data_IF_003691142335
#
_entry.id   IF_003691142335
#
_cell.length_a   1.000
_cell.length_b   1.000
_cell.length_c   1.000
_cell.angle_alpha   90.00
_cell.angle_beta   90.00
_cell.angle_gamma   90.00
#
_symmetry.space_group_name_H-M   'P 1'
#
loop_
_entity.id
_entity.type
_entity.pdbx_description
1 polymer ?
#
# COMPACT_ATOMS: atom_id res chain seq x y z
N UNK A 1 -10.97 11.32 -10.54
CA UNK A 1 -9.71 11.93 -11.76
C UNK A 1 -8.89 11.25 -12.55
N UNK A 2 -8.09 9.96 -12.36
CA UNK A 2 -7.42 8.94 -12.64
C UNK A 2 -8.31 8.72 -14.55
N UNK A 3 -9.33 7.69 -14.02
CA UNK A 3 -10.84 7.63 -15.19
C UNK A 3 -10.46 8.27 -16.13
N UNK A 4 -11.12 9.69 -15.40
CA UNK A 4 -10.97 11.08 -16.29
C UNK A 4 -10.01 11.42 -17.27
N UNK A 5 -8.23 11.32 -16.55
CA UNK A 5 -7.92 11.30 -17.19
C UNK A 5 -7.69 10.71 -18.45
N UNK A 6 -7.75 9.11 -18.09
CA UNK A 6 -7.20 7.90 -19.05
C UNK A 6 -8.60 8.20 -20.11
N UNK A 7 -9.91 8.63 -19.95
CA UNK A 7 -10.98 8.80 -20.66
C UNK A 7 -10.48 9.81 -21.53
N UNK A 8 -10.33 11.10 -21.15
CA UNK A 8 -9.50 12.10 -21.94
C UNK A 8 -8.80 12.01 -22.99
N UNK A 9 -7.39 10.99 -22.34
CA UNK A 9 -6.43 10.64 -23.45
C UNK A 9 -7.29 10.12 -24.58
N UNK A 10 -8.13 8.77 -24.40
CA UNK A 10 -8.19 7.81 -25.19
C UNK A 10 -9.35 8.55 -26.47
N UNK A 11 -10.66 9.43 -25.85
CA UNK A 11 -11.07 10.43 -26.71
C UNK A 11 -9.68 11.75 -27.33
N UNK A 12 -8.98 11.64 -26.99
CA UNK A 12 -7.89 12.26 -27.90
C UNK A 12 -7.10 11.79 -29.06
N UNK A 13 -6.99 10.17 -28.74
CA UNK A 13 -6.29 9.29 -29.45
C UNK A 13 -7.63 9.37 -30.67
N UNK A 14 -8.61 8.76 -30.62
CA UNK A 14 -9.56 9.18 -31.44
C UNK A 14 -9.92 10.31 -32.74
N UNK A 15 -9.88 11.07 -31.96
CA UNK A 15 -10.34 12.69 -32.17
C UNK A 15 -9.51 13.03 -33.53
N UNK A 16 -9.77 13.66 -34.58
CA UNK A 16 -9.00 14.14 -35.53
C UNK A 16 -7.98 15.28 -35.11
N UNK A 17 -6.98 15.07 -35.74
CA UNK A 17 -5.91 16.14 -34.84
C UNK A 17 -5.99 17.57 -35.03
N UNK A 18 -6.98 17.66 -35.92
CA UNK A 18 -7.62 19.49 -36.13
C UNK A 18 -8.40 19.93 -34.52
N UNK A 19 -9.54 18.74 -33.97
CA UNK A 19 -10.18 19.07 -33.50
C UNK A 19 -9.37 19.00 -31.91
N UNK A 20 -8.23 18.58 -31.55
CA UNK A 20 -7.47 18.41 -30.50
C UNK A 20 -6.78 19.77 -30.38
N UNK A 21 -6.62 20.77 -31.15
CA UNK A 21 -6.18 22.38 -30.88
C UNK A 21 -7.35 23.41 -31.29
N UNK A 22 -8.17 22.84 -31.68
CA UNK A 22 -9.14 23.54 -32.16
C UNK A 22 -9.77 24.42 -30.59
N UNK A 23 -9.60 26.10 -31.22
CA UNK A 23 -10.79 26.71 -29.92
C UNK A 23 -12.12 26.76 -29.86
N UNK A 24 -12.50 26.94 -28.83
CA UNK A 24 -14.19 27.04 -28.43
C UNK A 24 -14.38 28.69 -29.00
N UNK A 25 -15.46 29.41 -28.85
CA UNK A 25 -15.60 30.14 -29.29
C UNK A 25 -15.49 31.59 -27.62
N UNK A 26 -14.64 30.89 -26.92
CA UNK A 26 -14.14 31.53 -25.59
C UNK A 26 -12.67 31.30 -25.80
N UNK A 27 -12.18 30.96 -26.92
CA UNK A 27 -10.64 30.87 -27.49
C UNK A 27 -9.85 29.90 -26.35
N UNK A 28 -10.82 28.89 -25.82
CA UNK A 28 -10.00 27.68 -24.97
C UNK A 28 -9.95 26.44 -25.81
N UNK A 29 -8.58 25.84 -25.83
CA UNK A 29 -8.37 24.40 -26.16
C UNK A 29 -9.32 22.88 -25.55
N UNK A 30 -9.65 22.24 -25.87
CA UNK A 30 -10.17 20.56 -24.93
C UNK A 30 -9.37 20.76 -23.71
N UNK A 31 -8.08 20.47 -23.91
CA UNK A 31 -7.24 20.38 -22.54
C UNK A 31 -7.16 21.09 -21.45
N UNK A 32 -7.64 22.99 -22.12
CA UNK A 32 -8.25 23.84 -20.83
C UNK A 32 -8.93 23.88 -20.12
N UNK A 33 -10.21 23.42 -21.47
CA UNK A 33 -11.42 22.88 -20.78
C UNK A 33 -11.91 21.82 -19.81
N UNK A 34 -11.11 20.43 -20.08
CA UNK A 34 -11.14 19.74 -19.21
C UNK A 34 -10.33 19.81 -18.03
N UNK A 35 -9.19 20.74 -17.92
CA UNK A 35 -8.31 21.18 -16.40
C UNK A 35 -9.06 21.92 -16.19
N UNK A 36 -9.60 22.88 -16.27
CA UNK A 36 -10.42 23.67 -15.77
C UNK A 36 -11.80 23.34 -15.08
N UNK A 37 -12.44 22.33 -15.77
CA UNK A 37 -13.62 21.59 -15.17
C UNK A 37 -13.37 20.63 -14.33
N UNK A 38 -11.90 19.99 -14.24
CA UNK A 38 -11.50 19.32 -13.26
C UNK A 38 -11.02 19.46 -12.21
N UNK A 39 -10.41 20.75 -11.95
CA UNK A 39 -9.55 21.10 -11.06
C UNK A 39 -10.15 20.89 -9.22
N UNK A 40 -11.70 21.16 -9.64
CA UNK A 40 -12.00 20.51 -7.59
C UNK A 40 -11.72 19.27 -7.62
N UNK A 41 -12.19 17.70 -8.62
CA UNK A 41 -11.59 16.55 -8.41
C UNK A 41 -10.19 16.48 -8.40
N UNK A 42 -9.12 17.24 -9.12
CA UNK A 42 -8.01 17.06 -8.47
C UNK A 42 -7.35 17.70 -7.31
N UNK A 43 -8.11 18.37 -6.77
CA UNK A 43 -7.69 19.29 -5.43
C UNK A 43 -8.21 17.98 -4.32
N UNK A 44 -9.67 16.72 -5.10
CA UNK A 44 -9.82 16.49 -3.73
C UNK A 44 -9.01 15.18 -4.19
N UNK A 45 -8.94 15.01 -4.78
CA UNK A 45 -8.14 13.88 -5.06
C UNK A 45 -6.57 13.66 -4.62
N UNK A 46 -6.07 15.16 -4.75
CA UNK A 46 -4.51 15.33 -4.20
C UNK A 46 -4.85 15.21 -2.20
N UNK A 47 -5.91 16.17 -1.71
CA UNK A 47 -6.22 15.95 -0.27
C UNK A 47 -6.26 14.82 0.03
N UNK A 48 -7.13 13.39 -0.53
CA UNK A 48 -7.52 12.29 -0.14
C UNK A 48 -6.03 11.62 -0.32
N UNK A 49 -5.06 11.79 -1.30
CA UNK A 49 -3.83 11.15 -1.56
C UNK A 49 -3.23 11.58 -0.20
N UNK A 50 -2.60 12.29 0.13
CA UNK A 50 -2.27 12.93 1.31
C UNK A 50 -2.94 12.55 2.54
N UNK A 51 -4.10 12.53 3.03
CA UNK A 51 -4.59 12.46 4.02
C UNK A 51 -4.30 10.72 3.94
N UNK A 52 -4.85 10.04 3.19
CA UNK A 52 -4.33 8.39 2.96
C UNK A 52 -2.61 7.49 3.15
N UNK A 53 -2.05 8.65 2.82
CA UNK A 53 -0.28 8.30 2.84
C UNK A 53 0.08 9.09 4.66
N UNK A 54 -0.31 9.74 5.15
CA UNK A 54 -0.34 10.40 6.18
C UNK A 54 -0.63 9.44 7.34
N UNK A 55 -1.98 8.73 7.08
CA UNK A 55 -2.55 7.69 7.50
C UNK A 55 -1.56 6.51 7.90
N UNK A 56 -1.32 6.03 6.72
CA UNK A 56 -0.59 5.22 6.39
C UNK A 56 0.95 4.72 7.01
N UNK A 57 1.09 6.33 6.62
CA UNK A 57 3.13 6.58 7.01
C UNK A 57 3.00 6.43 8.56
N UNK A 58 2.11 7.00 9.39
CA UNK A 58 1.79 6.72 11.00
C UNK A 58 1.58 5.27 11.38
N UNK A 59 1.01 4.54 11.18
CA UNK A 59 0.72 3.25 11.21
C UNK A 59 2.44 1.86 10.77
N UNK A 60 2.26 2.46 9.52
CA UNK A 60 3.93 2.35 9.39
C UNK A 60 5.09 2.49 10.60
N UNK A 61 5.30 3.98 11.02
CA UNK A 61 5.96 3.94 11.72
C UNK A 61 6.24 3.54 12.70
N UNK A 62 4.42 3.03 13.15
CA UNK A 62 4.18 2.66 14.45
C UNK A 62 4.53 0.97 14.71
N UNK A 63 4.37 0.49 13.22
CA UNK A 63 4.97 -0.96 13.57
C UNK A 63 6.53 -0.93 13.37
N UNK A 64 7.39 0.17 12.69
CA UNK A 64 8.55 -0.43 12.28
C UNK A 64 9.57 0.19 13.78
N UNK A 65 8.58 1.00 15.06
CA UNK A 65 9.00 0.85 16.32
C UNK A 65 8.53 -0.38 17.10
N UNK A 66 7.60 -0.93 16.57
CA UNK A 66 7.31 -1.84 17.91
C UNK A 66 8.50 -2.87 17.44
N UNK A 67 8.75 -3.34 16.13
CA UNK A 67 9.20 -4.60 15.31
C UNK A 67 10.98 -3.53 16.16
N UNK A 68 10.79 -2.65 15.77
CA UNK A 68 13.01 -1.95 16.18
C UNK A 68 13.07 -2.58 17.32
N UNK A 69 11.22 -1.96 18.26
CA UNK A 69 12.46 -2.19 19.96
C UNK A 69 12.22 -3.99 20.29
N UNK A 70 11.42 -4.61 19.37
CA UNK A 70 11.35 -5.96 19.82
C UNK A 70 12.60 -6.37 18.98
N UNK A 71 13.08 -6.47 18.45
CA UNK A 71 14.45 -6.93 17.67
C UNK A 71 15.42 -6.76 19.02
N UNK A 72 15.71 -5.40 19.58
CA UNK A 72 16.23 -5.38 21.02
C UNK A 72 16.31 -6.27 22.19
N UNK A 73 14.67 -5.93 22.36
CA UNK A 73 14.17 -6.96 23.67
C UNK A 73 14.12 -8.36 23.03
N UNK A 74 15.13 -8.80 22.97
CA UNK A 74 14.92 -10.88 22.56
C UNK A 74 14.12 -11.39 23.76
N UNK A 75 12.78 -12.26 23.53
CA UNK A 75 12.43 -13.05 24.05
C UNK A 75 13.60 -14.24 24.67
N UNK A 76 13.44 -14.53 25.69
CA UNK A 76 14.43 -15.77 26.54
C UNK A 76 15.80 -14.76 26.96
N UNK A 77 15.85 -13.59 26.70
CA UNK A 77 17.15 -12.67 26.86
C UNK A 77 18.52 -13.03 26.63
N UNK A 78 19.79 -12.69 27.38
CA UNK A 78 20.82 -12.96 26.60
C UNK A 78 21.84 -13.40 27.52
N UNK A 79 22.40 -14.20 27.28
CA UNK A 79 23.92 -14.90 28.61
C UNK A 79 24.60 -13.83 28.93
N UNK A 80 25.74 -14.23 29.50
CA UNK A 80 27.06 -13.30 30.20
C UNK A 80 27.83 -13.16 28.90
N UNK A 81 28.08 -13.51 27.98
CA UNK A 81 28.63 -13.34 26.47
C UNK A 81 27.74 -12.32 25.64
N UNK A 82 26.37 -12.25 25.87
CA UNK A 82 25.59 -11.74 24.84
C UNK A 82 24.95 -12.21 23.99
N UNK A 83 25.12 -13.65 23.94
CA UNK A 83 24.52 -14.55 22.90
C UNK A 83 23.22 -14.66 23.62
N UNK A 84 22.04 -14.82 22.94
CA UNK A 84 20.49 -15.17 22.57
C UNK A 84 20.63 -16.43 23.41
N UNK A 85 19.47 -16.84 24.43
CA UNK A 85 19.49 -18.03 25.08
C UNK A 85 18.74 -18.80 24.50
N UNK A 86 18.01 -18.27 23.50
CA UNK A 86 17.01 -19.27 22.28
C UNK A 86 17.28 -19.74 21.43
N UNK A 87 18.94 -19.25 20.98
CA UNK A 87 19.61 -19.01 19.63
C UNK A 87 18.99 -20.71 18.74
N UNK A 88 19.24 -21.56 19.38
CA UNK A 88 18.70 -23.07 19.21
C UNK A 88 17.60 -23.39 18.67
N UNK A 89 16.29 -22.61 19.02
CA UNK A 89 15.24 -23.07 18.71
C UNK A 89 14.59 -22.42 17.16
N UNK A 90 13.79 -23.33 16.64
CA UNK A 90 13.79 -22.82 15.10
C UNK A 90 12.54 -21.90 15.41
N UNK A 91 11.56 -21.94 16.64
CA UNK A 91 11.13 -20.91 16.74
C UNK A 91 11.77 -19.24 17.14
N UNK A 92 12.98 -19.27 17.57
CA UNK A 92 13.76 -18.47 17.78
C UNK A 92 14.07 -17.63 16.05
N UNK A 93 14.72 -18.23 15.19
CA UNK A 93 15.06 -18.49 14.11
C UNK A 93 14.04 -17.55 13.48
N UNK A 94 12.51 -18.05 13.59
CA UNK A 94 11.41 -17.40 12.66
C UNK A 94 11.30 -16.13 13.35
N UNK A 95 11.03 -16.07 14.46
CA UNK A 95 11.01 -15.01 14.95
C UNK A 95 11.84 -13.71 14.48
N UNK A 96 13.28 -13.65 14.85
CA UNK A 96 14.36 -12.68 14.18
C UNK A 96 14.24 -12.31 12.53
N UNK A 97 14.00 -13.76 11.78
CA UNK A 97 13.24 -13.54 10.28
C UNK A 97 12.22 -12.55 10.18
N UNK A 98 11.59 -12.86 10.67
CA UNK A 98 9.79 -12.37 10.74
C UNK A 98 9.91 -10.62 11.10
N UNK A 99 10.28 -10.79 12.79
CA UNK A 99 10.88 -9.68 12.40
C UNK A 99 11.75 -8.59 11.64
N UNK A 100 12.52 -8.84 11.33
CA UNK A 100 13.60 -8.09 10.35
C UNK A 100 12.41 -7.79 9.13
N UNK A 101 11.94 -8.75 8.12
CA UNK A 101 10.93 -8.74 7.17
C UNK A 101 9.84 -7.55 7.50
N UNK A 102 9.34 -7.66 8.65
CA UNK A 102 8.58 -6.44 9.23
C UNK A 102 8.74 -5.40 9.29
N UNK A 103 10.25 -5.26 9.71
CA UNK A 103 10.85 -3.88 9.74
C UNK A 103 11.22 -2.80 8.40
N UNK A 104 11.71 -3.91 7.43
CA UNK A 104 12.11 -3.43 6.50
C UNK A 104 10.85 -3.12 5.35
N UNK A 105 9.85 -3.83 5.07
CA UNK A 105 8.50 -3.80 4.93
C UNK A 105 8.10 -2.07 4.91
N UNK A 106 8.23 -2.48 6.58
CA UNK A 106 7.43 -0.99 7.29
C UNK A 106 8.40 0.13 6.51
N UNK A 107 9.44 0.07 6.40
CA UNK A 107 10.21 1.17 5.69
C UNK A 107 10.15 1.78 4.29
N UNK A 108 10.35 0.62 3.73
CA UNK A 108 9.53 0.86 2.53
C UNK A 108 8.29 1.36 2.84
N UNK A 109 6.82 0.63 3.12
CA UNK A 109 5.85 1.91 3.23
C UNK A 109 6.51 3.24 3.51
N UNK A 110 7.03 3.46 4.45
CA UNK A 110 7.13 5.07 5.04
C UNK A 110 7.92 5.46 3.57
N UNK A 111 8.41 4.96 3.06
CA UNK A 111 9.28 6.07 2.21
C UNK A 111 8.12 6.32 0.69
N UNK A 112 7.69 4.97 0.73
CA UNK A 112 6.51 5.31 -0.59
C UNK A 112 5.18 6.54 0.07
N UNK A 113 4.77 6.34 1.27
CA UNK A 113 3.73 6.91 1.89
C UNK A 113 4.57 8.62 1.65
N UNK A 114 5.88 8.83 2.40
CA UNK A 114 6.88 10.10 1.83
C UNK A 114 7.07 10.82 0.33
N UNK A 115 7.18 9.60 -0.40
CA UNK A 115 7.18 9.54 -2.00
C UNK A 115 5.63 10.74 -2.33
N UNK A 116 4.72 9.69 -1.83
CA UNK A 116 3.16 10.91 -2.31
C UNK A 116 3.47 12.00 -1.49
N UNK A 117 3.58 12.18 -0.25
CA UNK A 117 3.52 13.65 0.46
C UNK A 117 4.38 14.69 -0.05
N UNK A 118 5.58 13.85 -0.91
CA UNK A 118 6.27 15.07 -1.18
C UNK A 118 6.49 15.14 -2.76
N UNK A 119 5.22 14.89 -3.40
CA UNK A 119 4.92 14.50 -4.80
C UNK A 119 4.72 16.70 -5.33
N UNK A 120 4.72 16.38 -6.72
CA UNK A 120 3.95 17.77 -6.84
C UNK A 120 2.54 17.73 -7.18
N UNK A 121 1.91 16.63 -7.33
CA UNK A 121 0.32 16.20 -7.94
C UNK A 121 0.25 16.93 -9.41
N UNK A 122 1.02 16.96 -10.36
CA UNK A 122 0.84 17.29 -11.76
C UNK A 122 -0.09 16.51 -11.80
N UNK A 123 -1.60 17.00 -13.10
CA UNK A 123 -2.28 16.19 -13.76
C UNK A 123 -1.94 14.82 -13.83
N UNK A 124 -0.87 14.76 -14.36
CA UNK A 124 -0.07 13.42 -15.19
C UNK A 124 0.37 12.78 -14.72
N UNK A 125 0.77 12.73 -12.81
CA UNK A 125 1.26 12.26 -11.71
C UNK A 125 -0.29 11.30 -11.59
N UNK A 126 -1.17 11.72 -11.61
CA UNK A 126 -2.47 10.83 -10.99
C UNK A 126 -3.01 9.74 -12.16
N UNK A 127 -1.80 9.92 -13.32
CA UNK A 127 -2.35 9.13 -14.33
C UNK A 127 -1.50 7.02 -13.74
N UNK A 128 -0.60 7.36 -13.22
CA UNK A 128 0.57 5.79 -12.71
C UNK A 128 1.48 6.31 -11.86
N UNK A 129 2.12 7.65 -11.95
CA UNK A 129 3.21 7.82 -10.23
C UNK A 129 2.59 7.37 -9.08
N UNK A 130 1.19 8.95 -8.75
CA UNK A 130 0.36 8.33 -7.89
C UNK A 130 0.03 7.14 -7.15
N UNK A 131 -0.69 6.66 -8.29
CA UNK A 131 -1.87 5.35 -8.01
C UNK A 131 -0.43 4.50 -7.79
N UNK A 132 0.41 4.07 -8.34
CA UNK A 132 1.32 3.03 -8.00
C UNK A 132 2.27 2.98 -6.63
N UNK A 133 2.62 4.34 -6.37
CA UNK A 133 3.06 4.69 -5.10
C UNK A 133 2.34 4.39 -4.08
N UNK A 134 1.06 4.65 -4.32
CA UNK A 134 0.23 4.28 -2.66
C UNK A 134 0.37 2.63 -3.58
N UNK A 135 0.10 2.11 -4.18
CA UNK A 135 -0.43 0.47 -4.26
C UNK A 135 0.94 -0.03 -3.82
N UNK A 136 2.33 0.15 -3.88
CA UNK A 136 2.99 -0.22 -3.14
C UNK A 136 3.39 0.26 -1.86
N UNK A 137 3.15 1.42 -1.16
CA UNK A 137 2.90 1.39 0.20
C UNK A 137 2.20 0.41 1.04
N UNK A 138 0.71 0.50 0.66
CA UNK A 138 0.03 0.00 1.22
C UNK A 138 0.06 -1.80 1.34
N UNK A 139 0.93 -2.10 -0.05
CA UNK A 139 1.07 -3.81 -0.13
C UNK A 139 2.35 -3.63 0.69
N UNK A 140 3.53 -2.85 0.85
CA UNK A 140 4.31 -3.15 1.77
C UNK A 140 4.09 -3.10 3.45
N UNK A 141 3.09 -2.28 3.57
CA UNK A 141 2.66 -2.17 4.61
C UNK A 141 1.62 -3.50 5.06
N UNK A 142 0.38 -4.03 4.36
CA UNK A 142 -0.22 -5.39 4.80
C UNK A 142 1.16 -6.35 5.33
N UNK A 143 1.66 -6.37 4.10
CA UNK A 143 3.21 -7.43 4.14
C UNK A 143 3.65 -7.59 6.19
N UNK A 144 4.15 -6.08 6.02
CA UNK A 144 4.81 -5.71 7.20
C UNK A 144 3.98 -5.98 8.32
N UNK A 145 2.38 -5.91 8.69
CA UNK A 145 1.32 -6.38 9.40
C UNK A 145 1.80 -7.43 9.78
N UNK A 146 1.33 -8.31 8.45
CA UNK A 146 1.43 -10.09 8.56
C UNK A 146 2.60 -10.21 9.03
N UNK A 147 3.85 -10.00 8.31
CA UNK A 147 5.28 -10.46 9.08
C UNK A 147 5.21 -10.19 10.83
N UNK A 148 4.94 -8.95 11.23
CA UNK A 148 5.04 -8.72 12.78
C UNK A 148 4.06 -9.31 13.69
N UNK A 149 2.95 -10.00 12.83
CA UNK A 149 1.90 -10.69 13.61
C UNK A 149 2.58 -12.44 13.71
N UNK A 150 2.69 -13.00 12.55
CA UNK A 150 3.92 -13.99 12.98
C UNK A 150 5.31 -13.59 14.07
N UNK A 151 5.68 -12.34 13.94
CA UNK A 151 6.92 -12.58 15.16
C UNK A 151 5.93 -12.08 16.64
N UNK A 152 5.21 -11.84 16.82
CA UNK A 152 4.02 -11.70 17.89
C UNK A 152 4.09 -13.02 17.92
N UNK A 153 3.60 -13.42 17.60
CA UNK A 153 2.90 -15.20 17.59
C UNK A 153 4.31 -15.92 18.31
N UNK A 154 5.46 -15.96 17.37
CA UNK A 154 6.47 -16.69 17.49
C UNK A 154 7.11 -15.99 18.88
N UNK A 155 7.06 -14.87 19.59
CA UNK A 155 7.52 -14.47 20.64
C UNK A 155 7.01 -14.78 22.12
N UNK A 156 5.32 -14.97 22.10
CA UNK A 156 4.52 -15.90 22.78
C UNK A 156 4.82 -17.25 22.68
N UNK A 157 5.23 -18.06 22.15
CA UNK A 157 5.45 -19.42 21.86
C UNK A 157 7.30 -19.38 22.50
N UNK A 158 8.00 -18.53 22.51
CA UNK A 158 9.16 -18.51 22.67
C UNK A 158 9.21 -18.21 24.45
N UNK A 159 8.00 -17.27 25.03
CA UNK A 159 8.37 -16.96 26.67
C UNK A 159 7.10 -17.93 27.37
N UNK A 160 6.58 -18.74 26.69
CA UNK A 160 5.63 -19.86 27.37
C UNK A 160 6.19 -21.32 26.97
N UNK A 161 7.28 -21.54 26.69
CA UNK A 161 7.74 -22.37 26.34
C UNK A 161 8.03 -23.30 27.19
N UNK A 162 8.37 -23.67 28.52
CA UNK A 162 8.99 -23.65 29.94
C UNK A 162 7.51 -23.84 30.28
N UNK A 163 6.25 -23.40 30.36
CA UNK A 163 5.38 -22.88 31.29
C UNK A 163 3.92 -24.39 31.19
N UNK A 164 3.33 -24.79 31.42
CA UNK A 164 2.33 -25.50 31.68
C UNK A 164 1.06 -25.53 31.15
N UNK A 165 0.96 -24.09 30.66
CA UNK A 165 -0.27 -23.56 30.13
C UNK A 165 -0.21 -22.92 28.77
N UNK A 166 0.12 -23.55 28.01
CA UNK A 166 0.25 -23.72 26.86
C UNK A 166 -0.97 -23.32 25.64
N UNK A 167 -2.35 -23.39 26.13
CA UNK A 167 -3.43 -22.83 25.41
C UNK A 167 -3.58 -21.33 25.71
N UNK A 168 -3.14 -20.26 26.25
CA UNK A 168 -2.79 -19.21 26.63
C UNK A 168 -1.97 -18.63 25.61
N UNK A 169 -1.07 -18.61 25.01
CA UNK A 169 0.12 -18.06 23.68
C UNK A 169 -1.04 -18.70 22.73
N UNK A 170 -1.47 -20.25 22.35
CA UNK A 170 -2.56 -20.82 21.28
C UNK A 170 -3.89 -19.39 20.59
N UNK A 171 -4.48 -19.16 22.10
CA UNK A 171 -5.57 -18.30 22.25
C UNK A 171 -5.02 -16.86 21.51
N UNK A 172 -4.23 -16.60 22.01
CA UNK A 172 -3.08 -15.09 21.80
C UNK A 172 -2.59 -15.27 20.66
N UNK A 173 -2.27 -16.11 19.64
CA UNK A 173 -1.89 -16.48 19.05
C UNK A 173 -3.28 -16.17 17.80
N UNK A 174 -4.26 -16.83 17.74
CA UNK A 174 -5.54 -17.15 17.01
C UNK A 174 -6.39 -15.43 16.79
N UNK A 175 -6.36 -14.54 18.06
CA UNK A 175 -6.65 -13.40 17.85
C UNK A 175 -5.71 -12.04 17.47
N UNK A 176 -4.57 -12.89 17.29
CA UNK A 176 -3.63 -11.29 16.79
C UNK A 176 -3.68 -11.68 14.83
N UNK A 177 -4.29 -12.42 14.69
CA UNK A 177 -4.93 -12.30 13.11
C UNK A 177 -5.74 -11.88 12.57
N UNK A 178 -6.73 -11.20 13.84
CA UNK A 178 -8.36 -10.24 13.49
C UNK A 178 -7.90 -9.46 12.89
N UNK A 179 -6.92 -8.43 13.04
CA UNK A 179 -6.40 -7.41 12.74
C UNK A 179 -6.20 -7.63 11.08
N UNK A 180 -5.59 -8.75 10.46
CA UNK A 180 -5.16 -8.73 9.50
C UNK A 180 -6.52 -9.20 8.42
N UNK A 181 -7.39 -9.65 8.73
CA UNK A 181 -9.25 -10.06 8.45
C UNK A 181 -9.53 -9.07 7.82
N UNK A 182 -9.64 -7.93 9.13
CA UNK A 182 -10.45 -6.76 9.03
C UNK A 182 -9.46 -5.32 7.91
N UNK A 183 -8.04 -5.51 7.93
CA UNK A 183 -7.30 -4.97 7.50
C UNK A 183 -6.61 -5.44 5.57
N UNK A 184 -6.93 -6.50 5.29
CA UNK A 184 -7.43 -7.21 4.14
C UNK A 184 -8.57 -6.66 3.83
N UNK A 185 -9.97 -7.02 4.17
CA UNK A 185 -10.96 -6.59 3.71
C UNK A 185 -11.36 -4.92 3.56
N UNK A 186 -10.60 -4.44 3.99
CA UNK A 186 -10.66 -2.86 4.19
C UNK A 186 -9.74 -1.95 2.87
N UNK A 187 -8.62 -2.73 2.76
CA UNK A 187 -7.85 -2.41 1.76
C UNK A 187 -8.02 -2.80 0.08
N UNK A 188 -8.41 -4.07 0.45
CA UNK A 188 -8.77 -5.31 -1.17
C UNK A 188 -9.64 -4.08 -1.90
N UNK A 189 -10.84 -3.71 -2.02
CA UNK A 189 -11.33 -2.72 -2.68
C UNK A 189 -10.61 -1.72 -3.50
N UNK A 190 -9.62 -0.76 -2.44
CA UNK A 190 -8.97 -0.03 -2.28
C UNK A 190 -7.46 -0.18 -3.72
N UNK A 191 -7.32 -1.54 -3.40
CA UNK A 191 -5.98 -1.72 -4.25
C UNK A 191 -7.10 -2.48 -5.67
N UNK A 192 -7.83 -3.02 -5.63
CA UNK A 192 -8.59 -4.10 -6.58
C UNK A 192 -8.89 -2.83 -7.93
N UNK A 193 -9.75 -1.09 -7.03
CA UNK A 193 -10.15 -0.71 -7.59
C UNK A 193 -8.80 0.23 -8.61
N UNK A 194 -7.63 0.19 -7.78
CA UNK A 194 -6.95 0.43 -8.25
C UNK A 194 -6.11 0.28 -9.67
N UNK A 195 -5.80 -1.14 -9.41
CA UNK A 195 -5.36 -2.38 -9.93
C UNK A 195 -6.41 -2.05 -11.60
N UNK A 196 -7.74 -2.31 -11.56
CA UNK A 196 -8.74 -2.66 -12.28
C UNK A 196 -8.44 -1.59 -13.02
N UNK A 197 -8.49 0.01 -12.68
CA UNK A 197 -8.45 1.46 -13.53
C UNK A 197 -6.99 1.70 -14.10
N UNK A 198 -6.03 0.95 -13.46
CA UNK A 198 -4.54 1.55 -13.84
C UNK A 198 -4.35 0.42 -14.92
N UNK A 199 -4.77 -0.80 -15.05
CA UNK A 199 -4.59 -1.74 -15.91
C UNK A 199 -5.15 -2.33 -16.48
N UNK A 200 -6.56 -1.95 -15.92
CA UNK A 200 -7.67 -3.41 -16.95
C UNK A 200 -8.69 -2.14 -17.90
N UNK A 201 -8.95 -0.97 -16.91
CA UNK A 201 -10.20 -0.12 -17.96
C UNK A 201 -8.92 -0.04 -19.27
N UNK A 202 -7.70 0.12 -19.39
CA UNK A 202 -6.67 0.49 -20.18
C UNK A 202 -7.15 -0.50 -21.50
N UNK A 203 -7.11 -1.34 -21.16
CA UNK A 203 -7.93 -2.94 -22.33
C UNK A 203 -8.78 -2.96 -22.40
N UNK A 204 -10.10 -2.81 -21.66
CA UNK A 204 -11.20 -3.14 -21.99
C UNK A 204 -12.55 -2.10 -21.93
N UNK A 205 -12.30 -0.77 -21.54
CA UNK A 205 -12.82 0.00 -21.81
C UNK A 205 -13.06 0.45 -23.22
N UNK A 206 -11.95 0.46 -23.68
CA UNK A 206 -11.79 0.78 -25.53
C UNK A 206 -11.39 -0.04 -26.27
N UNK A 207 -10.92 -1.55 -26.19
CA UNK A 207 -11.43 -2.55 -27.06
C UNK A 207 -12.49 -2.89 -27.34
N UNK A 208 -13.51 -2.14 -28.41
CA UNK A 208 -14.93 -2.96 -29.10
C UNK A 208 -14.02 -3.95 -29.62
N UNK A 209 -14.36 -5.40 -28.95
CA UNK A 209 -14.53 -6.69 -29.38
C UNK A 209 -14.34 -6.99 -30.77
N UNK A 210 -13.34 -7.03 -31.87
CA UNK A 210 -12.77 -6.97 -32.89
C UNK A 210 -13.53 -8.37 -33.22
N UNK A 211 -15.31 -8.20 -33.56
CA UNK A 211 -15.84 -9.44 -34.35
C UNK A 211 -16.82 -8.13 -34.92
N UNK A 212 -16.25 -8.01 -36.41
CA UNK A 212 -16.82 -7.68 -37.56
C UNK A 212 -16.48 -8.47 -38.20
N UNK A 213 -17.73 -9.32 -38.36
CA UNK A 213 -18.06 -10.36 -39.14
C UNK A 213 -17.74 -9.83 -40.59
N UNK A 214 -16.96 -10.35 -41.19
CA UNK A 214 -17.05 -10.22 -42.68
C UNK A 214 -17.22 -11.63 -43.22
#
# INVERSE_FOLDING_TARGET
MQQELLWFQEVQKIAQPRYIKEKNKKGKIPEQIFSNSHKGLLQEGEKWLKHTAQSGMIVSTLIATVVFAAAFTLPGGTNNSGIPNDLQYTSFLIFVLADGLALFSSIVAILMFLSILTSRYAENDFLKSLPLKLMIGLASLFFSMITMMIAFSFTFVLAYHDYRLKWVPFLISVFSFLPIFVFAFQQFPLLFDTFSSTYWSRTDMFQPNRHMLY
#
